data_IF_091402900927
#
_entry.id   IF_091402900927
#
_cell.length_a   1.000
_cell.length_b   1.000
_cell.length_c   1.000
_cell.angle_alpha   90.00
_cell.angle_beta   90.00
_cell.angle_gamma   90.00
#
_symmetry.space_group_name_H-M   'P 1'
#
loop_
_entity.id
_entity.type
_entity.pdbx_description
1 polymer ?
#
# COMPACT_ATOMS: atom_id res chain seq x y z
N UNK A 1 -4.71 -41.17 17.24
CA UNK A 1 -5.31 -41.35 16.20
C UNK A 1 -6.63 -41.37 15.98
N UNK A 2 -7.11 -40.30 15.99
CA UNK A 2 -8.27 -39.75 15.72
C UNK A 2 -8.74 -40.34 14.35
N UNK A 3 -9.64 -41.28 14.38
CA UNK A 3 -10.15 -42.21 12.62
C UNK A 3 -11.00 -40.55 12.58
N UNK A 4 -10.72 -39.72 12.04
CA UNK A 4 -12.42 -38.44 11.66
C UNK A 4 -13.15 -39.66 10.85
N UNK A 5 -14.75 -39.73 10.94
CA UNK A 5 -15.78 -40.31 10.07
C UNK A 5 -15.52 -39.39 9.00
N UNK A 6 -15.19 -40.23 7.81
CA UNK A 6 -14.99 -39.86 6.62
C UNK A 6 -16.57 -39.54 6.17
N UNK A 7 -16.77 -38.46 5.72
CA UNK A 7 -18.08 -37.60 5.17
C UNK A 7 -18.99 -38.52 4.50
N UNK A 8 -20.24 -38.67 4.39
CA UNK A 8 -20.81 -38.87 3.14
C UNK A 8 -20.53 -38.38 2.13
N UNK A 9 -20.03 -36.60 2.04
CA UNK A 9 -19.73 -35.98 0.84
C UNK A 9 -18.68 -36.31 0.27
N UNK A 10 -17.60 -36.48 1.64
CA UNK A 10 -16.09 -37.05 0.90
C UNK A 10 -16.00 -38.65 0.19
N UNK A 11 -16.75 -39.22 0.62
CA UNK A 11 -17.02 -40.82 0.08
C UNK A 11 -17.37 -40.82 -1.04
N UNK A 12 -18.82 -39.85 -1.27
CA UNK A 12 -19.33 -39.36 -2.84
C UNK A 12 -18.09 -38.65 -3.96
N UNK A 13 -17.77 -37.72 -3.14
CA UNK A 13 -16.22 -36.96 -3.67
C UNK A 13 -14.95 -37.88 -4.53
N UNK A 14 -14.97 -38.67 -3.59
CA UNK A 14 -13.88 -39.62 -3.69
C UNK A 14 -14.21 -41.01 -5.18
N UNK A 15 -15.83 -40.72 -4.97
CA UNK A 15 -15.94 -41.39 -6.14
C UNK A 15 -15.80 -41.02 -7.28
N UNK A 16 -16.56 -39.46 -7.88
CA UNK A 16 -17.07 -38.89 -8.73
C UNK A 16 -15.01 -38.86 -8.89
N UNK A 17 -14.45 -38.30 -8.16
CA UNK A 17 -12.90 -38.07 -8.49
C UNK A 17 -12.06 -39.24 -9.12
N UNK A 18 -12.99 -40.48 -9.30
CA UNK A 18 -11.99 -41.86 -9.66
C UNK A 18 -12.90 -41.50 -11.10
N UNK A 19 -13.74 -41.32 -11.25
CA UNK A 19 -14.77 -40.97 -12.65
C UNK A 19 -13.99 -39.82 -13.77
N UNK A 20 -13.41 -39.06 -12.82
CA UNK A 20 -12.91 -37.68 -13.90
C UNK A 20 -11.70 -38.23 -13.98
N UNK A 21 -11.05 -39.01 -13.14
CA UNK A 21 -9.49 -39.30 -13.65
C UNK A 21 -9.80 -40.33 -15.00
N UNK A 22 -10.79 -41.34 -14.67
CA UNK A 22 -10.96 -42.16 -16.02
C UNK A 22 -11.59 -41.43 -17.62
N UNK A 23 -11.92 -40.04 -16.96
CA UNK A 23 -12.62 -39.48 -18.46
C UNK A 23 -10.96 -39.07 -18.69
N UNK A 24 -10.63 -38.24 -18.15
CA UNK A 24 -9.45 -37.71 -18.20
C UNK A 24 -8.05 -38.74 -18.84
N UNK A 25 -8.24 -39.58 -18.34
CA UNK A 25 -7.20 -40.89 -19.19
C UNK A 25 -7.91 -41.45 -20.75
N UNK A 26 -9.05 -40.82 -20.94
CA UNK A 26 -9.97 -41.40 -22.51
C UNK A 26 -9.70 -40.63 -23.39
N UNK A 27 -10.91 -40.53 -24.18
CA UNK A 27 -10.68 -39.56 -25.50
C UNK A 27 -10.92 -38.32 -25.31
N UNK A 28 -11.53 -37.41 -24.10
CA UNK A 28 -11.65 -36.61 -23.64
C UNK A 28 -11.09 -35.61 -22.52
N UNK A 29 -9.92 -35.78 -22.41
CA UNK A 29 -9.11 -34.71 -21.24
C UNK A 29 -10.05 -33.32 -20.74
N UNK A 30 -10.53 -32.98 -21.75
CA UNK A 30 -11.26 -31.90 -21.43
C UNK A 30 -12.24 -31.61 -20.21
N UNK A 31 -12.99 -32.98 -20.69
CA UNK A 31 -14.10 -33.04 -20.04
C UNK A 31 -13.68 -33.82 -18.25
N UNK A 32 -12.35 -34.07 -18.38
CA UNK A 32 -11.92 -34.85 -17.36
C UNK A 32 -11.70 -33.70 -15.90
N UNK A 33 -11.32 -32.17 -16.64
CA UNK A 33 -10.86 -30.95 -16.05
C UNK A 33 -12.19 -30.28 -15.68
N UNK A 34 -13.25 -30.71 -15.97
CA UNK A 34 -14.58 -29.88 -15.35
C UNK A 34 -15.09 -31.41 -14.52
N UNK A 35 -15.34 -32.44 -15.10
CA UNK A 35 -15.34 -32.75 -13.67
C UNK A 35 -14.78 -32.98 -12.35
N UNK A 36 -13.50 -33.14 -12.31
CA UNK A 36 -12.69 -32.28 -11.27
C UNK A 36 -13.08 -31.09 -10.15
N UNK A 37 -13.26 -30.47 -10.96
CA UNK A 37 -14.09 -29.02 -10.65
C UNK A 37 -15.29 -29.39 -9.73
N UNK A 38 -16.08 -30.56 -10.53
CA UNK A 38 -17.69 -30.77 -9.76
C UNK A 38 -17.24 -31.51 -8.95
N UNK A 39 -15.90 -32.44 -8.25
CA UNK A 39 -15.49 -33.07 -7.14
C UNK A 39 -14.92 -31.78 -6.31
N UNK A 40 -14.72 -30.71 -6.32
CA UNK A 40 -14.59 -29.45 -5.49
C UNK A 40 -15.85 -29.08 -5.05
N UNK A 41 -17.28 -29.07 -5.83
CA UNK A 41 -18.39 -28.59 -5.60
C UNK A 41 -18.87 -29.36 -4.42
N UNK A 42 -18.93 -30.58 -4.77
CA UNK A 42 -19.00 -31.89 -3.92
C UNK A 42 -18.40 -31.37 -2.48
N UNK A 43 -17.22 -31.55 -2.57
CA UNK A 43 -16.36 -31.06 -1.32
C UNK A 43 -14.95 -30.24 -1.14
N UNK A 44 -15.18 -28.82 -1.17
CA UNK A 44 -14.46 -27.81 -1.09
C UNK A 44 -13.08 -28.03 -0.20
N UNK A 45 -13.42 -28.86 0.80
CA UNK A 45 -12.13 -29.15 1.67
C UNK A 45 -11.46 -30.48 1.02
N UNK A 46 -11.51 -31.16 0.10
CA UNK A 46 -11.02 -32.33 -0.82
C UNK A 46 -9.63 -31.60 -1.38
N UNK A 47 -8.65 -31.91 -0.87
CA UNK A 47 -6.93 -31.52 -1.29
C UNK A 47 -6.52 -32.65 -2.33
N UNK A 48 -6.41 -33.37 -2.51
CA UNK A 48 -6.04 -34.37 -3.59
C UNK A 48 -6.67 -33.91 -5.14
N UNK A 49 -8.39 -33.57 -5.47
CA UNK A 49 -8.90 -32.99 -6.55
C UNK A 49 -8.04 -31.77 -6.90
N UNK A 50 -8.06 -30.99 -6.02
CA UNK A 50 -6.69 -29.42 -6.09
C UNK A 50 -5.34 -29.90 -6.57
N UNK A 51 -5.04 -30.81 -5.96
CA UNK A 51 -3.31 -30.74 -6.10
C UNK A 51 -3.19 -31.91 -7.52
N UNK A 52 -4.10 -32.39 -8.04
CA UNK A 52 -4.16 -33.08 -9.56
C UNK A 52 -4.52 -31.99 -10.44
N UNK A 53 -5.58 -30.89 -10.03
CA UNK A 53 -5.76 -29.49 -10.76
C UNK A 53 -4.56 -28.96 -10.60
N UNK A 54 -4.17 -28.42 -9.69
CA UNK A 54 -3.10 -27.85 -10.14
C UNK A 54 -1.57 -28.52 -10.74
N UNK A 55 -1.30 -29.67 -10.47
CA UNK A 55 -0.06 -30.51 -11.80
C UNK A 55 -0.72 -30.59 -12.86
N UNK A 56 -1.90 -30.57 -13.11
CA UNK A 56 -2.29 -30.62 -14.65
C UNK A 56 -2.45 -29.09 -14.99
N UNK A 57 -2.80 -28.00 -14.35
CA UNK A 57 -2.33 -26.53 -15.05
C UNK A 57 -0.97 -26.60 -15.11
N UNK A 58 0.14 -26.82 -14.51
CA UNK A 58 1.62 -26.60 -13.96
C UNK A 58 2.19 -26.86 -15.80
N UNK A 59 1.80 -28.46 -16.08
CA UNK A 59 2.00 -28.94 -17.20
C UNK A 59 1.56 -28.49 -18.38
N UNK A 60 0.10 -27.92 -18.64
CA UNK A 60 -0.12 -26.85 -19.09
C UNK A 60 1.05 -25.30 -19.45
N UNK A 61 1.47 -25.64 -18.48
CA UNK A 61 2.33 -24.29 -18.86
C UNK A 61 1.20 -22.80 -17.78
N UNK A 62 -0.22 -23.47 -17.44
CA UNK A 62 -1.23 -22.22 -16.89
C UNK A 62 -0.72 -22.10 -15.93
N UNK A 63 0.31 -21.02 -15.79
CA UNK A 63 0.85 -20.85 -14.03
C UNK A 63 -0.11 -20.28 -13.13
N UNK A 64 -1.03 -19.40 -13.50
CA UNK A 64 -2.04 -18.79 -12.74
C UNK A 64 -2.70 -19.43 -12.14
N UNK A 65 -3.30 -20.25 -13.16
CA UNK A 65 -4.39 -21.44 -12.56
C UNK A 65 -4.09 -22.25 -11.71
N UNK A 66 -2.74 -22.56 -11.65
CA UNK A 66 -2.37 -23.88 -11.02
C UNK A 66 -1.98 -23.26 -9.56
N UNK A 67 -1.07 -22.01 -9.19
CA UNK A 67 -0.99 -21.39 -8.29
C UNK A 67 -2.24 -20.76 -7.48
N UNK A 68 -3.28 -20.27 -8.16
CA UNK A 68 -4.34 -20.17 -7.49
C UNK A 68 -5.07 -22.02 -6.44
N UNK A 69 -4.66 -22.46 -7.16
CA UNK A 69 -4.88 -23.98 -6.46
C UNK A 69 -4.39 -24.38 -5.66
N UNK A 70 -3.19 -24.03 -5.80
CA UNK A 70 -2.08 -23.90 -4.32
C UNK A 70 -2.39 -23.52 -3.27
N UNK A 71 -2.81 -21.67 -3.57
CA UNK A 71 -3.16 -21.33 -2.41
C UNK A 71 -4.65 -21.95 -1.82
N UNK A 72 -5.64 -21.80 -2.43
CA UNK A 72 -6.54 -22.66 -1.36
C UNK A 72 -6.34 -24.09 -0.69
N UNK A 73 -5.15 -24.62 -1.36
CA UNK A 73 -5.06 -25.64 -0.61
C UNK A 73 -4.05 -25.71 0.32
N UNK A 74 -3.27 -24.29 0.57
CA UNK A 74 -2.75 -23.42 1.58
C UNK A 74 -3.64 -23.12 2.69
N UNK A 75 -4.73 -22.45 1.97
CA UNK A 75 -5.44 -22.05 3.68
C UNK A 75 -6.07 -23.15 4.13
N UNK A 76 -6.38 -24.42 3.42
CA UNK A 76 -6.65 -25.35 4.58
C UNK A 76 -5.52 -26.37 5.29
N UNK A 77 -4.59 -25.97 4.88
CA UNK A 77 -3.21 -26.87 5.16
C UNK A 77 -1.90 -25.44 5.29
N UNK A 78 -1.58 -24.60 6.34
CA UNK A 78 -1.44 -23.24 6.10
C UNK A 78 0.02 -23.79 6.29
N UNK A 79 0.56 -25.22 7.25
CA UNK A 79 1.80 -26.12 7.66
C UNK A 79 2.27 -27.33 6.94
N UNK A 80 1.64 -27.40 5.60
CA UNK A 80 1.54 -28.81 4.46
C UNK A 80 3.01 -27.98 3.84
N UNK A 81 4.07 -28.45 4.28
CA UNK A 81 5.27 -28.31 3.33
C UNK A 81 5.35 -28.93 2.09
N UNK A 82 4.67 -30.14 1.61
CA UNK A 82 4.46 -30.95 0.80
C UNK A 82 3.89 -29.40 -0.33
N UNK A 83 2.99 -28.96 0.26
CA UNK A 83 2.34 -28.13 -0.39
C UNK A 83 2.84 -26.73 -0.97
N UNK A 84 3.85 -26.16 0.56
CA UNK A 84 4.68 -25.04 -0.31
C UNK A 84 5.96 -25.75 -0.96
N UNK A 85 6.75 -26.78 -1.24
CA UNK A 85 7.58 -27.31 -2.27
C UNK A 85 6.72 -27.57 -3.25
N UNK A 86 5.41 -28.36 -3.55
CA UNK A 86 4.74 -28.01 -5.21
C UNK A 86 4.39 -26.57 -5.75
N UNK A 87 4.71 -25.85 -4.48
CA UNK A 87 3.97 -24.08 -5.24
C UNK A 87 5.13 -23.81 -5.66
N UNK A 88 6.52 -23.51 -5.19
CA UNK A 88 8.02 -23.49 -5.16
C UNK A 88 8.19 -23.98 -6.78
N UNK A 89 7.60 -25.02 -6.93
CA UNK A 89 7.99 -25.72 -8.38
C UNK A 89 7.16 -24.90 -9.06
N UNK A 90 5.67 -24.84 -9.23
CA UNK A 90 5.21 -23.62 -9.96
C UNK A 90 5.36 -22.31 -9.89
N UNK A 91 6.08 -21.72 -8.89
CA UNK A 91 6.20 -19.95 -9.25
C UNK A 91 6.80 -20.09 -7.97
N UNK A 92 8.26 -19.89 -7.94
CA UNK A 92 9.54 -19.58 -6.82
C UNK A 92 8.93 -18.38 -6.10
N UNK A 93 8.55 -17.12 -6.64
CA UNK A 93 8.03 -16.08 -6.44
C UNK A 93 7.18 -15.70 -5.39
N UNK A 94 5.65 -16.55 -6.04
CA UNK A 94 4.65 -16.62 -5.22
C UNK A 94 4.74 -17.61 -3.97
N UNK A 95 5.76 -18.48 -4.11
CA UNK A 95 5.75 -19.22 -2.81
C UNK A 95 6.47 -18.48 -1.83
N UNK A 96 7.49 -17.90 -1.79
CA UNK A 96 8.32 -17.34 -0.92
C UNK A 96 7.71 -15.96 -0.32
N UNK A 97 7.08 -15.38 -1.37
CA UNK A 97 5.93 -14.31 -1.24
C UNK A 97 4.84 -14.90 -0.41
N UNK A 98 4.32 -15.63 -0.51
CA UNK A 98 3.11 -16.32 0.72
C UNK A 98 3.77 -16.74 1.87
N UNK A 99 5.06 -17.38 1.74
CA UNK A 99 5.48 -17.98 2.82
C UNK A 99 6.19 -16.58 4.06
N UNK A 100 6.83 -15.63 3.32
CA UNK A 100 7.02 -14.33 4.24
C UNK A 100 5.85 -14.31 4.84
N UNK A 101 4.59 -13.65 4.02
CA UNK A 101 3.46 -13.07 4.47
C UNK A 101 2.47 -13.96 5.81
N UNK A 102 3.19 -15.47 5.72
CA UNK A 102 2.83 -16.36 6.64
C UNK A 102 3.25 -16.44 8.00
N UNK A 103 4.73 -15.66 8.00
CA UNK A 103 5.78 -15.55 9.35
C UNK A 103 5.19 -14.47 9.67
N UNK A 104 4.84 -13.38 8.53
CA UNK A 104 4.48 -12.19 8.84
C UNK A 104 3.77 -12.06 9.99
N UNK A 105 3.74 -10.73 11.41
CA UNK A 105 2.33 -10.70 12.11
C UNK A 105 1.01 -10.76 11.32
N UNK A 106 0.13 -11.09 11.81
CA UNK A 106 -1.14 -11.49 10.56
C UNK A 106 -1.86 -10.34 10.69
N UNK A 107 -1.77 -9.92 8.87
CA UNK A 107 -1.76 -9.73 8.28
C UNK A 107 -3.82 -8.97 7.99
N UNK A 108 -4.43 -8.18 9.03
CA UNK A 108 -5.80 -8.13 9.49
C UNK A 108 -7.05 -8.18 7.56
N UNK A 109 -6.21 -7.86 6.75
CA UNK A 109 -6.60 -7.75 5.48
C UNK A 109 -6.73 -9.40 5.12
N UNK A 110 -5.60 -10.04 5.30
CA UNK A 110 -5.50 -11.60 5.56
C UNK A 110 -6.83 -12.34 5.93
N UNK A 111 -6.47 -12.16 7.26
CA UNK A 111 -7.55 -13.00 8.54
C UNK A 111 -8.63 -13.08 8.19
N UNK A 112 -9.39 -12.00 7.51
CA UNK A 112 -10.84 -11.65 6.69
C UNK A 112 -10.97 -12.30 5.74
N UNK A 113 -10.15 -12.84 4.95
CA UNK A 113 -10.23 -13.56 3.85
C UNK A 113 -10.76 -12.26 2.25
N UNK A 114 -10.39 -11.29 2.54
CA UNK A 114 -10.54 -10.50 1.80
C UNK A 114 -10.14 -11.05 0.31
N UNK A 115 -11.78 -11.26 -0.24
CA UNK A 115 -12.12 -11.03 -1.53
C UNK A 115 -12.64 -9.90 -1.80
N UNK A 116 -12.11 -9.07 -3.11
CA UNK A 116 -12.30 -7.80 -3.40
C UNK A 116 -14.13 -7.55 -3.22
N UNK A 117 -14.72 -8.36 -3.05
CA UNK A 117 -16.12 -8.44 -2.75
C UNK A 117 -16.46 -7.86 -1.57
N UNK A 118 -15.98 -8.32 -0.49
CA UNK A 118 -16.72 -8.77 1.06
C UNK A 118 -15.48 -7.36 1.90
N UNK A 119 -15.46 -6.40 1.73
CA UNK A 119 -14.93 -4.78 1.82
C UNK A 119 -16.00 -3.75 2.89
N UNK A 120 -16.82 -5.09 3.25
CA UNK A 120 -18.04 -4.06 4.39
C UNK A 120 -17.40 -3.67 5.46
N UNK A 121 -16.70 -3.66 6.13
CA UNK A 121 -16.40 -4.44 7.77
C UNK A 121 -15.41 -2.81 8.31
N UNK A 122 -15.33 -1.51 7.30
CA UNK A 122 -15.22 -0.39 7.37
C UNK A 122 -16.30 0.06 8.16
N UNK A 123 -16.69 0.52 9.38
CA UNK A 123 -17.21 1.37 10.10
C UNK A 123 -17.82 2.60 9.89
N UNK A 124 -18.32 3.12 8.20
CA UNK A 124 -18.51 4.56 8.44
C UNK A 124 -19.20 5.20 9.92
N UNK A 125 -18.20 5.82 10.23
CA UNK A 125 -18.90 6.74 11.88
C UNK A 125 -19.76 7.61 11.29
N UNK A 126 -21.29 7.49 11.56
CA UNK A 126 -22.34 8.14 10.82
C UNK A 126 -22.16 9.79 11.46
N UNK A 127 -22.09 10.61 10.64
CA UNK A 127 -21.55 11.99 11.44
C UNK A 127 -22.88 12.94 11.15
N UNK A 128 -23.32 12.30 12.33
CA UNK A 128 -24.53 13.43 13.23
C UNK A 128 -24.10 14.72 12.97
N UNK A 129 -24.76 15.38 12.62
CA UNK A 129 -25.33 16.75 12.54
C UNK A 129 -23.59 17.91 12.84
N UNK A 130 -23.54 18.48 11.16
CA UNK A 130 -22.98 20.28 11.39
C UNK A 130 -23.58 20.56 9.93
N UNK A 131 -24.89 20.99 10.44
CA UNK A 131 -25.70 21.74 8.95
C UNK A 131 -24.69 23.05 9.26
N UNK A 132 -24.32 23.64 7.84
CA UNK A 132 -23.44 24.90 7.48
C UNK A 132 -24.13 25.50 6.66
N UNK A 133 -24.90 26.54 6.58
CA UNK A 133 -25.65 27.14 5.74
C UNK A 133 -25.14 27.60 4.39
N UNK A 134 -25.78 27.05 2.92
CA UNK A 134 -25.32 27.36 1.89
C UNK A 134 -25.83 29.03 1.34
N UNK A 135 -25.01 29.51 1.01
CA UNK A 135 -25.11 31.00 0.69
C UNK A 135 -25.37 30.96 -0.99
N UNK A 136 -26.43 31.76 -1.59
CA UNK A 136 -26.56 31.50 -2.88
C UNK A 136 -26.03 31.91 -3.94
N UNK A 137 -26.01 30.81 -5.27
CA UNK A 137 -25.40 31.02 -6.23
C UNK A 137 -26.07 31.69 -7.13
N UNK A 138 -25.75 33.51 -7.42
CA UNK A 138 -26.08 34.37 -8.76
C UNK A 138 -25.02 34.09 -10.34
N UNK A 139 -26.06 33.12 -11.11
CA UNK A 139 -25.60 33.10 -11.99
C UNK A 139 -24.66 33.76 -13.10
N UNK A 140 -24.28 33.44 -14.12
CA UNK A 140 -23.68 34.57 -15.03
C UNK A 140 -22.62 33.42 -16.12
N UNK A 141 -23.24 32.66 -17.13
CA UNK A 141 -22.48 32.46 -18.02
C UNK A 141 -22.12 33.77 -19.33
N UNK A 142 -20.92 34.08 -19.63
CA UNK A 142 -20.89 33.71 -21.11
C UNK A 142 -19.60 33.55 -21.31
N UNK A 143 -18.83 32.10 -22.68
CA UNK A 143 -19.53 32.55 -23.69
C UNK A 143 -19.05 31.35 -24.50
N UNK A 144 -19.72 30.82 -25.63
CA UNK A 144 -19.45 29.99 -26.66
C UNK A 144 -19.03 31.07 -27.70
N UNK A 145 -17.35 30.59 -28.25
CA UNK A 145 -16.91 31.11 -29.08
C UNK A 145 -15.54 30.50 -29.69
N UNK A 146 -15.79 29.54 -31.32
CA UNK A 146 -15.42 29.24 -32.29
C UNK A 146 -14.36 28.45 -32.19
N UNK A 147 -14.24 27.25 -33.04
CA UNK A 147 -13.41 26.46 -33.78
C UNK A 147 -12.60 27.02 -34.86
N UNK A 148 -11.38 26.64 -34.79
CA UNK A 148 -10.71 27.35 -36.35
C UNK A 148 -9.66 25.80 -36.09
N UNK A 149 -9.55 25.18 -37.35
CA UNK A 149 -8.96 23.95 -37.86
C UNK A 149 -7.52 24.27 -38.21
N UNK A 150 -6.34 23.17 -37.30
CA UNK A 150 -5.83 22.46 -38.16
C UNK A 150 -3.85 22.86 -38.34
N UNK A 151 -3.56 21.61 -38.24
CA UNK A 151 -2.04 21.30 -38.52
C UNK A 151 -0.88 22.32 -38.09
N UNK A 152 -0.30 21.53 -36.88
CA UNK A 152 1.06 21.17 -37.11
C UNK A 152 1.34 20.00 -36.21
N UNK A 153 1.85 18.66 -36.70
CA UNK A 153 1.90 17.73 -36.41
C UNK A 153 3.69 17.68 -35.28
N UNK A 154 2.75 17.69 -34.10
CA UNK A 154 3.80 17.00 -32.77
C UNK A 154 3.79 15.96 -32.75
N UNK A 155 4.96 15.04 -33.66
CA UNK A 155 5.34 13.64 -33.44
C UNK A 155 5.32 14.00 -31.75
N UNK A 156 4.30 13.36 -31.13
CA UNK A 156 4.64 13.14 -29.49
C UNK A 156 6.01 12.23 -29.38
N UNK A 157 6.92 12.72 -29.13
CA UNK A 157 7.81 11.85 -27.95
C UNK A 157 7.07 11.55 -26.82
N UNK A 158 5.92 10.21 -27.08
CA UNK A 158 5.02 9.77 -25.61
C UNK A 158 6.80 9.25 -25.08
N UNK A 159 7.39 9.86 -24.26
CA UNK A 159 8.19 9.12 -23.27
C UNK A 159 7.82 8.32 -22.51
N UNK A 160 7.65 6.69 -22.77
CA UNK A 160 6.91 5.79 -22.32
C UNK A 160 7.12 6.14 -21.15
N UNK A 161 6.07 5.99 -20.11
CA UNK A 161 6.33 6.40 -18.79
C UNK A 161 6.69 4.97 -18.08
N UNK A 162 7.55 4.68 -17.46
CA UNK A 162 8.38 4.08 -16.92
C UNK A 162 7.62 3.31 -16.18
N UNK A 163 7.63 1.72 -16.82
CA UNK A 163 6.38 0.67 -16.07
C UNK A 163 6.51 0.99 -14.79
N UNK A 164 5.88 0.61 -13.94
CA UNK A 164 6.09 0.20 -11.76
C UNK A 164 7.09 -1.09 -12.47
N UNK A 165 8.35 -0.50 -11.71
CA UNK A 165 9.16 -1.70 -11.66
C UNK A 165 9.55 -2.03 -9.30
N UNK A 166 8.78 -2.83 -9.08
CA UNK A 166 8.61 -3.06 -7.53
C UNK A 166 10.47 -3.06 -6.85
N UNK A 167 10.12 -1.63 -6.06
CA UNK A 167 11.94 -1.57 -4.95
C UNK A 167 11.82 -3.05 -4.59
N UNK A 168 13.08 -3.57 -3.82
CA UNK A 168 13.55 -4.80 -3.69
C UNK A 168 12.97 -4.47 -1.96
N UNK A 169 12.82 -3.97 -1.71
CA UNK A 169 12.33 -3.53 -0.23
C UNK A 169 10.80 -3.54 0.40
N UNK A 170 9.70 -3.24 -1.24
CA UNK A 170 8.77 -2.97 -1.15
C UNK A 170 7.57 -3.96 -0.01
N UNK A 171 7.00 -3.58 0.38
CA UNK A 171 5.77 -4.30 1.29
C UNK A 171 5.54 -5.31 -0.28
N UNK A 172 5.40 -6.72 0.05
CA UNK A 172 4.90 -8.27 -0.39
C UNK A 172 2.95 -8.11 -1.00
N UNK A 173 2.28 -7.08 -0.92
CA UNK A 173 1.27 -6.80 -1.08
C UNK A 173 1.53 -5.76 -1.91
N UNK A 174 1.80 -4.94 -1.79
CA UNK A 174 2.19 -3.57 -2.20
C UNK A 174 1.46 -2.93 -3.77
N UNK A 175 2.69 -3.90 -4.64
CA UNK A 175 2.55 -3.64 -5.83
C UNK A 175 1.35 -4.53 -6.25
N UNK A 176 0.84 -5.53 -5.45
CA UNK A 176 -0.54 -6.09 -5.89
C UNK A 176 -1.49 -5.03 -5.59
N UNK A 177 -1.76 -3.89 -4.82
CA UNK A 177 -2.98 -2.83 -4.02
C UNK A 177 -2.41 -1.73 -5.30
N UNK A 178 -1.12 -1.88 -5.57
CA UNK A 178 -1.00 -0.79 -6.86
C UNK A 178 -1.70 -0.94 -8.07
N UNK A 179 -1.75 -1.69 -8.50
CA UNK A 179 -1.95 -2.43 -9.40
C UNK A 179 -3.73 -2.00 -9.51
N UNK A 180 -4.62 -2.56 -8.72
CA UNK A 180 -5.61 -2.55 -8.30
C UNK A 180 -6.12 -0.80 -8.14
N UNK A 181 -5.50 -0.26 -7.66
CA UNK A 181 -5.46 1.64 -7.23
C UNK A 181 -5.02 2.00 -8.97
N UNK A 182 -4.16 1.90 -9.42
CA UNK A 182 -4.09 2.35 -10.84
C UNK A 182 -4.70 2.00 -11.70
N UNK A 183 -5.14 0.99 -12.01
CA UNK A 183 -6.42 0.80 -12.89
C UNK A 183 -7.94 1.40 -12.82
N UNK A 184 -8.40 1.83 -11.54
CA UNK A 184 -9.21 2.13 -11.23
C UNK A 184 -9.76 3.58 -11.74
N UNK A 185 -10.76 3.74 -12.41
CA UNK A 185 -11.06 5.25 -13.44
C UNK A 185 -10.59 6.36 -12.54
N UNK A 186 -11.47 6.33 -11.22
CA UNK A 186 -11.79 7.32 -10.56
C UNK A 186 -10.52 7.73 -10.05
N UNK A 187 -9.81 6.56 -9.83
CA UNK A 187 -8.22 7.27 -9.34
C UNK A 187 -7.63 7.69 -10.14
N UNK A 188 -7.76 7.56 -12.22
CA UNK A 188 -7.24 8.18 -12.64
C UNK A 188 -7.50 9.37 -12.62
N UNK A 189 -8.71 9.52 -12.76
CA UNK A 189 -9.12 10.97 -12.84
C UNK A 189 -8.49 11.97 -12.12
N UNK A 190 -8.96 11.22 -10.59
CA UNK A 190 -8.19 12.00 -9.56
C UNK A 190 -6.60 12.22 -9.79
N UNK A 191 -5.77 11.27 -9.94
CA UNK A 191 -4.10 11.52 -10.49
C UNK A 191 -4.25 12.14 -11.39
N UNK A 192 -4.94 12.80 -12.18
CA UNK A 192 -5.04 13.24 -13.75
C UNK A 192 -5.34 15.15 -12.90
N UNK A 193 -5.69 15.19 -11.97
CA UNK A 193 -6.11 16.51 -11.67
C UNK A 193 -5.14 16.71 -10.58
N UNK A 194 -4.46 15.64 -10.08
CA UNK A 194 -2.93 15.94 -9.01
C UNK A 194 -2.03 16.22 -9.64
N UNK A 195 -2.07 16.18 -10.97
CA UNK A 195 -0.89 16.12 -12.07
C UNK A 195 -1.03 17.27 -12.72
N UNK A 196 -2.50 18.01 -12.92
CA UNK A 196 -2.07 19.17 -13.39
C UNK A 196 -1.93 20.19 -12.17
N UNK A 197 -2.20 19.55 -11.11
CA UNK A 197 -1.91 20.46 -9.53
C UNK A 197 -0.21 20.66 -9.53
N UNK A 198 0.58 19.52 -9.82
CA UNK A 198 1.94 19.15 -9.71
C UNK A 198 2.53 20.27 -10.62
N UNK A 199 1.91 20.28 -12.30
CA UNK A 199 2.21 20.77 -13.18
C UNK A 199 2.03 22.81 -13.13
N UNK A 200 1.42 23.10 -11.92
CA UNK A 200 1.39 24.33 -11.95
C UNK A 200 2.03 24.76 -10.87
N UNK A 201 3.53 25.71 -11.46
CA UNK A 201 3.75 26.26 -10.56
C UNK A 201 3.64 27.28 -9.88
N UNK A 202 2.92 28.18 -10.13
CA UNK A 202 2.01 29.26 -9.59
C UNK A 202 1.17 28.69 -8.43
N UNK A 203 0.40 27.32 -8.44
CA UNK A 203 -0.40 26.62 -7.93
C UNK A 203 -0.13 26.25 -6.62
N UNK A 204 1.22 25.44 -6.74
CA UNK A 204 1.80 25.10 -5.59
C UNK A 204 3.54 25.98 -4.78
N UNK A 205 4.17 26.84 -5.43
CA UNK A 205 5.24 27.32 -4.94
C UNK A 205 4.76 28.07 -3.64
N UNK A 206 3.59 28.64 -3.53
CA UNK A 206 3.80 30.24 -2.68
C UNK A 206 3.28 28.86 -1.44
N UNK A 207 3.06 27.49 -1.55
CA UNK A 207 2.40 26.58 -0.30
C UNK A 207 3.94 26.17 0.46
N UNK A 208 5.04 26.65 -0.33
CA UNK A 208 6.82 25.84 -0.15
C UNK A 208 7.34 27.25 0.54
N UNK A 209 7.12 28.38 0.06
CA UNK A 209 7.72 29.86 0.10
C UNK A 209 7.85 29.86 1.44
N UNK A 210 7.20 29.41 3.01
CA UNK A 210 7.75 29.67 3.86
C UNK A 210 9.33 28.24 4.36
N UNK A 211 9.08 27.47 3.35
CA UNK A 211 9.94 26.56 3.38
C UNK A 211 11.62 27.07 3.10
N UNK A 212 12.90 26.45 3.83
CA UNK A 212 14.01 26.85 3.88
C UNK A 212 15.34 25.60 3.18
N UNK A 213 16.60 26.27 2.85
CA UNK A 213 17.45 25.06 2.05
C UNK A 213 18.04 24.94 4.30
N UNK A 214 18.38 23.53 4.33
CA UNK A 214 18.68 22.81 5.23
C UNK A 214 20.22 24.39 6.31
N UNK A 215 20.61 24.73 5.90
CA UNK A 215 21.73 25.92 6.19
C UNK A 215 20.84 27.01 6.69
N UNK A 216 20.07 27.71 6.23
CA UNK A 216 19.24 28.66 6.42
C UNK A 216 18.44 28.58 7.30
N UNK A 217 17.48 26.68 7.71
CA UNK A 217 17.44 26.50 9.03
C UNK A 217 18.40 25.90 10.02
N UNK A 218 19.08 26.19 10.12
CA UNK A 218 20.27 26.05 10.87
C UNK A 218 20.26 24.65 11.49
N UNK A 219 20.35 23.48 10.55
CA UNK A 219 20.38 22.14 10.37
C UNK A 219 21.46 21.39 9.09
N UNK A 220 22.49 22.15 9.08
CA UNK A 220 23.40 21.67 8.14
C UNK A 220 24.27 20.06 8.18
N UNK A 221 23.38 19.30 9.62
CA UNK A 221 23.48 17.96 9.48
C UNK A 221 22.80 17.13 8.22
N UNK A 222 21.83 18.32 7.71
CA UNK A 222 20.90 17.36 6.92
C UNK A 222 21.60 17.33 5.46
N UNK A 223 22.86 18.49 5.58
CA UNK A 223 23.71 17.74 3.82
C UNK A 223 24.51 16.67 4.18
N UNK A 224 24.85 16.12 5.49
CA UNK A 224 25.44 15.21 5.38
C UNK A 224 24.65 13.46 5.01
N UNK A 225 23.68 13.52 5.89
CA UNK A 225 22.51 12.32 6.41
C UNK A 225 21.43 12.21 5.09
N UNK A 226 21.20 13.42 4.29
CA UNK A 226 20.68 13.02 3.38
C UNK A 226 21.49 12.50 1.66
N UNK A 227 22.28 12.80 1.42
CA UNK A 227 23.15 12.22 0.36
C UNK A 227 23.34 10.60 1.03
N UNK A 228 23.66 10.75 1.87
CA UNK A 228 23.95 8.68 2.51
C UNK A 228 22.60 8.23 2.48
N UNK A 229 21.66 8.73 2.76
CA UNK A 229 20.51 7.90 3.02
C UNK A 229 19.65 8.14 1.45
N UNK A 230 19.54 8.50 0.82
CA UNK A 230 19.65 8.46 -0.75
C UNK A 230 20.85 7.15 -1.27
N UNK A 231 22.27 7.34 -1.20
CA UNK A 231 23.12 6.39 -1.58
C UNK A 231 22.61 4.87 -1.21
N UNK A 232 21.98 4.72 0.27
CA UNK A 232 21.93 3.76 0.53
C UNK A 232 20.80 3.15 -0.39
N UNK A 233 19.87 3.76 -0.48
CA UNK A 233 18.62 3.49 -1.38
C UNK A 233 18.83 3.42 -3.47
N UNK A 234 19.77 3.78 -3.58
CA UNK A 234 20.29 4.10 -4.92
C UNK A 234 19.81 4.95 -5.20
N UNK A 235 19.27 5.90 -4.99
CA UNK A 235 18.28 7.13 -5.36
C UNK A 235 18.80 8.05 -5.90
N UNK A 236 18.32 9.22 -7.34
CA UNK A 236 19.36 10.17 -7.15
C UNK A 236 18.37 11.12 -6.06
N UNK A 237 19.37 12.08 -6.27
CA UNK A 237 19.76 12.71 -4.45
C UNK A 237 18.51 13.69 -4.75
N UNK A 238 17.23 14.04 -4.41
CA UNK A 238 16.14 15.17 -4.82
C UNK A 238 16.55 16.56 -4.24
N UNK A 239 15.70 17.18 -4.32
CA UNK A 239 15.53 18.83 -3.14
C UNK A 239 15.38 18.41 -2.07
N UNK A 240 16.08 19.08 -1.19
CA UNK A 240 16.04 19.28 0.47
C UNK A 240 15.36 20.34 0.89
N UNK A 241 14.05 20.58 1.61
CA UNK A 241 13.44 21.92 2.66
C UNK A 241 13.29 21.18 3.91
N UNK A 242 13.60 22.17 4.62
CA UNK A 242 12.90 22.29 5.82
C UNK A 242 11.91 23.41 6.12
N UNK A 243 10.82 22.63 6.57
CA UNK A 243 9.14 23.72 6.60
C UNK A 243 9.38 23.87 8.32
N UNK A 244 9.34 25.54 8.19
CA UNK A 244 9.38 26.04 10.03
C UNK A 244 7.74 25.26 10.43
N UNK A 245 8.05 24.68 11.49
CA UNK A 245 6.89 24.25 12.77
C UNK A 245 6.90 22.95 12.80
N UNK A 246 5.62 22.44 12.90
CA UNK A 246 5.34 20.98 13.21
C UNK A 246 5.31 19.74 12.14
N UNK A 247 6.05 19.12 11.64
CA UNK A 247 5.87 18.72 10.57
C UNK A 247 6.21 17.48 10.99
N UNK A 248 5.61 16.41 10.96
CA UNK A 248 5.79 15.06 11.93
C UNK A 248 6.63 14.17 10.66
N UNK A 249 6.15 13.99 9.72
CA UNK A 249 6.30 12.85 8.69
C UNK A 249 7.05 13.68 7.60
N UNK A 250 8.01 13.11 6.75
CA UNK A 250 8.30 13.43 5.67
C UNK A 250 7.29 13.67 4.38
N UNK A 251 7.55 14.95 3.89
CA UNK A 251 6.76 15.37 3.16
C UNK A 251 7.37 14.97 1.12
N UNK A 252 6.70 14.17 0.94
CA UNK A 252 7.85 13.88 -1.05
C UNK A 252 6.36 14.49 -1.64
N UNK A 253 7.17 15.65 -2.30
CA UNK A 253 6.45 16.19 -3.21
C UNK A 253 6.74 16.38 -4.91
N UNK A 254 5.78 15.62 -5.76
CA UNK A 254 6.14 15.04 -6.89
C UNK A 254 6.37 16.35 -8.08
N UNK A 255 7.10 17.22 -7.54
CA UNK A 255 7.31 18.28 -8.41
C UNK A 255 8.67 17.70 -9.55
N UNK A 256 8.72 18.74 -10.54
CA UNK A 256 9.24 18.52 -11.85
C UNK A 256 10.97 18.13 -11.41
N UNK A 257 11.46 18.83 -10.24
CA UNK A 257 12.46 18.35 -9.54
C UNK A 257 12.11 17.83 -8.13
N UNK A 258 12.13 16.74 -7.94
CA UNK A 258 11.75 16.02 -6.33
C UNK A 258 12.30 16.82 -5.51
N UNK A 259 11.64 17.10 -4.29
CA UNK A 259 11.22 17.64 -3.38
C UNK A 259 10.64 16.83 -1.94
N UNK A 260 11.89 16.84 -1.56
CA UNK A 260 11.42 16.32 0.23
C UNK A 260 11.44 17.64 1.11
N UNK A 261 10.57 17.80 2.06
CA UNK A 261 10.06 18.67 2.87
C UNK A 261 10.10 17.91 4.18
N UNK A 262 10.99 18.42 5.13
CA UNK A 262 11.28 17.55 6.48
C UNK A 262 10.84 18.99 7.26
N UNK A 263 9.90 18.44 9.12
CA UNK A 263 9.76 19.38 9.72
C UNK A 263 10.84 19.74 10.39
N UNK A 264 10.80 21.16 10.68
CA UNK A 264 11.99 21.66 11.45
C UNK A 264 11.56 21.25 13.16
N UNK A 265 10.89 21.17 13.64
CA UNK A 265 10.46 20.37 15.04
C UNK A 265 11.59 19.20 15.23
N UNK A 266 11.78 18.13 14.07
CA UNK A 266 12.16 16.95 13.46
C UNK A 266 13.36 16.86 14.59
N UNK A 267 14.28 17.98 14.27
CA UNK A 267 15.36 18.01 14.85
C UNK A 267 15.83 18.71 16.18
N UNK A 268 14.76 18.78 16.92
CA UNK A 268 14.74 18.58 18.47
C UNK A 268 14.11 17.54 18.74
N UNK A 269 13.57 16.77 18.30
CA UNK A 269 13.08 15.14 18.85
C UNK A 269 13.49 14.07 18.15
N UNK A 270 14.64 13.84 17.10
CA UNK A 270 15.34 12.91 16.63
C UNK A 270 16.71 12.73 16.86
N UNK A 271 17.53 12.18 16.87
CA UNK A 271 19.37 11.48 16.79
C UNK A 271 19.26 11.51 15.11
N UNK A 272 20.74 11.03 14.80
CA UNK A 272 20.93 11.31 13.62
C UNK A 272 20.27 10.25 12.39
N UNK A 273 20.43 9.37 13.58
CA UNK A 273 20.17 7.68 12.82
C UNK A 273 18.41 7.64 12.75
N UNK A 274 17.37 7.82 13.61
CA UNK A 274 16.09 8.51 13.54
C UNK A 274 15.59 9.27 12.08
N UNK A 275 16.81 9.83 11.87
CA UNK A 275 17.02 11.08 10.60
C UNK A 275 17.13 10.37 9.51
N UNK A 276 17.84 9.58 9.72
CA UNK A 276 18.42 9.05 8.37
C UNK A 276 16.80 7.70 7.99
N UNK A 277 16.29 7.61 8.99
CA UNK A 277 14.84 6.36 9.16
C UNK A 277 13.90 7.81 8.15
N UNK A 278 13.79 8.49 8.69
CA UNK A 278 12.64 9.61 8.66
C UNK A 278 13.06 10.27 7.16
N UNK A 279 14.49 10.48 6.36
CA UNK A 279 14.79 10.79 5.14
C UNK A 279 14.53 9.38 4.11
N UNK A 280 14.99 8.34 4.52
CA UNK A 280 14.96 7.25 3.70
C UNK A 280 12.83 6.69 3.68
N UNK A 281 12.50 6.52 4.44
CA UNK A 281 11.21 6.77 4.33
C UNK A 281 10.85 7.79 3.20
N UNK A 282 10.89 9.11 3.32
CA UNK A 282 10.85 10.30 2.37
C UNK A 282 11.19 10.16 1.32
N UNK A 283 12.39 9.92 0.46
CA UNK A 283 13.19 9.26 -0.23
C UNK A 283 12.63 8.26 -0.82
N UNK A 284 11.59 6.63 -0.32
CA UNK A 284 10.82 6.25 -0.80
C UNK A 284 9.05 6.46 -1.49
N UNK A 285 9.25 7.73 -0.86
CA UNK A 285 7.63 8.48 -1.65
C UNK A 285 8.19 9.14 -2.78
N UNK A 286 9.47 9.58 -2.94
CA UNK A 286 9.77 10.00 -4.21
C UNK A 286 10.06 9.13 -5.14
N UNK A 287 10.12 7.80 -4.93
CA UNK A 287 11.21 6.83 -6.08
C UNK A 287 9.57 5.95 -6.42
N UNK A 288 9.45 5.32 -7.55
CA UNK A 288 8.12 4.97 -8.48
C UNK A 288 6.88 5.63 -8.14
N UNK A 289 6.75 6.59 -8.36
CA UNK A 289 5.92 7.83 -8.48
C UNK A 289 4.68 7.66 -7.17
N UNK A 290 5.16 7.09 -6.16
CA UNK A 290 4.74 7.02 -4.90
C UNK A 290 4.15 7.99 -4.50
N UNK A 291 4.95 9.39 -4.17
CA UNK A 291 4.01 10.68 -3.97
C UNK A 291 2.63 11.07 -5.07
N UNK A 292 3.01 10.47 -5.92
CA UNK A 292 1.55 11.24 -6.71
C UNK A 292 0.77 10.14 -6.71
N UNK A 293 0.84 8.94 -5.72
CA UNK A 293 -0.31 7.58 -5.96
C UNK A 293 -0.56 7.99 -4.16
N UNK A 294 0.22 8.25 -3.45
CA UNK A 294 -0.26 8.45 -2.09
C UNK A 294 -0.84 9.94 -2.04
N UNK A 295 -0.74 11.23 -2.20
CA UNK A 295 -1.29 12.41 -3.07
C UNK A 295 -2.81 11.94 -3.01
N UNK A 296 -3.15 11.19 -4.38
CA UNK A 296 -4.57 11.17 -4.98
C UNK A 296 -5.32 10.18 -4.29
N UNK A 297 -4.13 8.97 -3.08
CA UNK A 297 -4.80 8.18 -2.75
C UNK A 297 -5.73 8.99 -1.65
N UNK A 298 -4.73 10.39 -0.92
CA UNK A 298 -5.19 10.45 0.63
C UNK A 298 -6.14 12.36 -0.08
N UNK A 299 -6.34 12.31 -1.22
CA UNK A 299 -7.98 13.31 -1.64
C UNK A 299 -8.99 12.14 -1.50
N UNK A 300 -8.88 10.85 -2.66
CA UNK A 300 -10.13 10.04 -2.70
C UNK A 300 -10.41 9.25 -0.91
N UNK A 301 -9.65 9.05 -0.13
CA UNK A 301 -10.02 8.50 1.10
C UNK A 301 -10.07 9.95 2.27
N UNK A 302 -10.23 11.17 1.58
CA UNK A 302 -10.21 12.51 2.27
C UNK A 302 -9.94 12.28 3.99
N UNK A 303 -8.55 12.39 3.79
CA UNK A 303 -7.35 12.11 5.05
C UNK A 303 -7.55 13.19 5.65
N UNK A 304 -7.81 12.99 7.11
CA UNK A 304 -7.27 13.91 8.04
C UNK A 304 -5.92 14.05 8.53
N UNK A 305 -5.42 15.42 7.86
CA UNK A 305 -3.48 15.29 8.04
C UNK A 305 -3.51 16.45 9.43
N UNK A 306 -2.65 15.95 9.96
CA UNK A 306 -2.06 16.31 11.18
C UNK A 306 -1.25 17.55 11.06
N UNK A 307 -0.68 17.67 10.30
CA UNK A 307 0.93 19.20 9.87
C UNK A 307 0.19 20.22 8.46
N UNK A 308 0.36 21.77 9.06
CA UNK A 308 -0.36 22.42 7.84
C UNK A 308 0.20 22.30 6.80
N UNK A 309 1.31 22.00 6.23
CA UNK A 309 1.78 22.02 4.91
C UNK A 309 0.97 20.69 4.27
N UNK A 310 0.55 20.21 4.57
CA UNK A 310 0.14 18.81 4.22
C UNK A 310 -1.54 19.12 3.90
N UNK A 311 -1.43 19.58 4.89
CA UNK A 311 -3.47 19.83 4.84
C UNK A 311 -3.34 21.18 3.46
N UNK A 312 -2.22 22.63 3.75
CA UNK A 312 -2.67 23.57 2.54
C UNK A 312 -2.50 22.92 1.31
N UNK A 313 -1.22 21.69 1.29
CA UNK A 313 -1.83 21.04 -0.10
C UNK A 313 -2.88 20.38 -0.85
N UNK A 314 -3.10 19.48 0.00
CA UNK A 314 -4.37 18.74 -0.05
C UNK A 314 -5.58 19.61 -0.46
N UNK A 315 -6.24 20.71 0.40
CA UNK A 315 -7.01 21.78 -0.08
C UNK A 315 -6.83 22.63 -1.51
N UNK A 316 -5.02 22.78 -2.15
CA UNK A 316 -5.43 23.22 -3.46
C UNK A 316 -5.31 22.27 -4.33
N UNK A 317 -4.54 20.76 -3.70
CA UNK A 317 -5.06 19.90 -4.92
C UNK A 317 -6.18 19.34 -5.37
N UNK A 318 -6.87 18.92 -4.04
CA UNK A 318 -8.75 19.22 -4.27
C UNK A 318 -9.33 19.68 -4.77
N UNK A 319 -8.78 21.47 -5.21
CA UNK A 319 -9.47 22.12 -6.56
C UNK A 319 -9.58 21.14 -7.54
N UNK A 320 -8.77 20.65 -8.27
CA UNK A 320 -8.34 19.97 -9.39
C UNK A 320 -8.95 18.65 -9.63
N UNK A 321 -9.17 18.22 -8.45
CA UNK A 321 -10.10 16.62 -8.41
C UNK A 321 -11.34 16.90 -7.99
N UNK A 322 -12.31 18.05 -7.51
CA UNK A 322 -13.48 18.59 -7.30
C UNK A 322 -14.15 17.42 -8.30
N UNK A 323 -15.48 16.53 -8.17
CA UNK A 323 -16.32 15.96 -9.11
C UNK A 323 -16.29 14.87 -9.70
N UNK A 324 -14.42 14.30 -9.30
CA UNK A 324 -14.32 12.80 -9.67
C UNK A 324 -15.09 11.62 -9.32
N UNK A 325 -16.59 11.87 -8.16
CA UNK A 325 -17.02 11.01 -7.81
C UNK A 325 -18.35 11.17 -8.82
N UNK A 326 -18.85 12.26 -9.29
CA UNK A 326 -19.95 12.65 -9.59
C UNK A 326 -20.82 12.25 -10.72
N UNK A 327 -19.79 10.93 -11.40
CA UNK A 327 -20.47 9.64 -12.53
C UNK A 327 -20.32 8.57 -12.10
N UNK A 328 -20.06 8.20 -10.76
CA UNK A 328 -19.67 7.01 -10.16
C UNK A 328 -21.07 6.77 -9.30
N UNK A 329 -21.73 5.24 -9.13
CA UNK A 329 -22.19 5.03 -7.86
C UNK A 329 -21.63 4.69 -6.61
N UNK A 330 -22.37 4.77 -5.40
CA UNK A 330 -21.78 5.27 -4.21
C UNK A 330 -20.92 3.77 -4.12
N UNK A 331 -21.37 2.66 -4.10
CA UNK A 331 -20.54 1.67 -3.75
C UNK A 331 -19.26 1.55 -4.31
N UNK A 332 -18.96 2.00 -5.84
CA UNK A 332 -18.02 2.15 -6.26
C UNK A 332 -17.12 3.15 -5.77
N UNK A 333 -17.58 4.12 -5.69
CA UNK A 333 -17.02 4.88 -4.50
C UNK A 333 -16.35 4.50 -2.93
N UNK A 334 -16.93 3.89 -2.57
CA UNK A 334 -16.67 3.04 -1.46
C UNK A 334 -15.73 2.10 -1.42
N UNK A 335 -15.72 1.64 -2.71
CA UNK A 335 -14.56 0.33 -3.39
C UNK A 335 -13.39 1.46 -3.18
N UNK A 336 -13.47 2.06 -3.99
CA UNK A 336 -11.65 2.63 -4.16
C UNK A 336 -11.36 3.19 -3.23
N UNK A 337 -12.27 3.73 -2.45
CA UNK A 337 -12.05 4.29 -1.00
C UNK A 337 -10.81 3.43 -0.37
N UNK A 338 -11.24 2.24 -0.52
CA UNK A 338 -11.12 1.13 0.61
C UNK A 338 -9.84 0.25 0.09
N UNK A 339 -9.65 0.45 -1.23
CA UNK A 339 -8.19 -0.12 -1.69
C UNK A 339 -7.44 0.91 -1.93
N UNK A 340 -7.22 2.27 -2.06
CA UNK A 340 -6.62 3.50 -1.37
C UNK A 340 -5.76 3.55 -0.34
N UNK A 341 -6.93 3.37 0.81
CA UNK A 341 -6.46 3.03 2.10
C UNK A 341 -5.58 2.16 2.09
N UNK A 342 -6.16 0.96 1.66
CA UNK A 342 -5.78 -0.42 1.88
C UNK A 342 -4.05 -0.10 1.04
N UNK A 343 -3.88 0.24 0.07
CA UNK A 343 -2.90 0.41 -0.88
C UNK A 343 -1.73 1.42 0.15
N UNK A 344 -2.26 2.49 0.42
CA UNK A 344 -1.30 3.28 1.13
C UNK A 344 -0.80 3.01 2.66
N UNK A 345 -1.64 1.73 3.53
CA UNK A 345 -0.95 1.33 4.36
C UNK A 345 0.34 0.69 3.86
N UNK A 346 0.34 -0.53 3.24
CA UNK A 346 1.16 -0.99 2.43
C UNK A 346 2.70 -0.38 2.27
N UNK A 347 2.39 0.88 1.33
CA UNK A 347 3.26 1.71 0.96
C UNK A 347 3.95 2.66 2.10
N UNK A 348 3.21 2.88 3.03
CA UNK A 348 4.06 3.04 4.34
C UNK A 348 4.51 1.99 5.49
N UNK A 349 4.44 0.60 5.35
CA UNK A 349 5.66 -0.08 5.65
C UNK A 349 6.70 -0.43 4.85
N UNK A 350 6.54 -0.13 2.86
CA UNK A 350 7.27 0.26 1.91
C UNK A 350 8.61 1.15 2.40
N UNK A 351 8.03 2.17 2.99
CA UNK A 351 8.80 3.17 3.64
C UNK A 351 9.28 3.00 4.62
N UNK A 352 8.22 2.43 5.76
CA UNK A 352 9.47 1.91 7.11
C UNK A 352 10.56 0.97 6.29
N UNK A 353 10.62 0.15 6.01
CA UNK A 353 12.03 -0.82 5.18
C UNK A 353 12.69 -0.02 4.66
N UNK A 354 12.68 1.08 3.72
CA UNK A 354 13.63 2.13 3.41
C UNK A 354 14.07 2.76 4.26
N UNK A 355 13.63 3.25 5.33
CA UNK A 355 14.05 3.74 6.50
C UNK A 355 15.01 3.33 7.30
N UNK A 356 14.66 2.04 7.47
CA UNK A 356 15.59 0.75 8.13
C UNK A 356 16.85 0.47 7.61
N UNK A 357 16.95 0.58 5.93
CA UNK A 357 17.81 0.56 4.81
C UNK A 357 18.55 1.39 4.97
N UNK A 358 18.29 2.93 5.06
CA UNK A 358 18.88 3.87 5.15
C UNK A 358 19.35 4.33 6.78
N UNK A 359 18.81 4.15 7.90
CA UNK A 359 19.40 3.73 9.44
C UNK A 359 20.30 3.07 9.67
N UNK A 360 20.36 2.26 8.64
CA UNK A 360 20.80 0.64 9.45
C UNK A 360 20.72 0.42 11.00
N UNK A 361 19.62 0.93 11.67
CA UNK A 361 19.69 0.72 12.89
C UNK A 361 18.13 0.45 12.75
N UNK A 362 18.03 -0.87 14.14
CA UNK A 362 16.60 -0.95 14.23
C UNK A 362 16.13 -0.35 15.52
N UNK A 363 16.35 -0.56 16.78
CA UNK A 363 16.44 0.56 17.93
C UNK A 363 15.91 2.06 17.02
N UNK A 364 16.53 2.76 16.65
CA UNK A 364 16.49 3.94 16.05
C UNK A 364 15.47 3.77 15.35
N UNK A 365 15.17 3.56 14.27
CA UNK A 365 14.08 2.67 13.39
C UNK A 365 12.85 2.98 14.24
N UNK A 366 12.65 2.24 14.99
CA UNK A 366 11.43 1.94 15.75
C UNK A 366 11.03 3.01 16.71
N UNK A 367 11.98 3.60 17.37
CA UNK A 367 11.98 5.04 18.10
C UNK A 367 11.57 5.89 17.25
N UNK A 368 11.82 6.50 15.78
CA UNK A 368 11.58 7.18 15.10
C UNK A 368 10.07 6.81 15.25
N UNK A 369 9.56 5.88 14.04
CA UNK A 369 8.17 5.46 14.23
C UNK A 369 7.42 5.59 15.54
N UNK A 370 7.44 5.49 16.81
CA UNK A 370 7.22 6.12 17.95
C UNK A 370 7.25 7.75 18.27
N UNK A 371 8.36 8.29 17.73
CA UNK A 371 8.36 9.74 17.87
C UNK A 371 7.45 10.34 16.69
N UNK A 372 7.15 9.71 15.61
CA UNK A 372 6.74 10.45 14.47
C UNK A 372 4.77 10.79 15.25
N UNK A 373 4.23 9.70 15.92
CA UNK A 373 3.13 9.62 16.17
C UNK A 373 2.81 10.31 17.52
N UNK A 374 4.07 10.55 18.54
CA UNK A 374 3.66 10.97 19.61
C UNK A 374 2.99 12.58 19.42
N UNK A 375 2.27 12.80 20.78
CA UNK A 375 1.91 14.41 21.02
C UNK A 375 2.80 15.62 20.89
N UNK A 376 2.51 16.55 20.66
CA UNK A 376 3.50 18.01 20.69
C UNK A 376 4.28 18.04 21.99
N UNK A 377 5.64 17.68 22.21
CA UNK A 377 6.44 17.74 23.22
C UNK A 377 6.99 16.87 23.89
N UNK A 378 6.33 14.93 23.23
CA UNK A 378 6.10 14.09 23.98
C UNK A 378 7.59 13.12 23.11
N UNK A 379 7.47 14.02 22.02
CA UNK A 379 8.08 13.17 20.53
C UNK A 379 9.60 12.70 21.14
N UNK A 380 10.24 13.39 22.30
CA UNK A 380 11.72 13.09 22.76
C UNK A 380 12.00 12.17 23.81
N UNK A 381 10.62 11.98 24.47
CA UNK A 381 10.48 10.82 25.73
C UNK A 381 9.45 9.44 24.65
N UNK A 382 9.43 9.92 23.93
CA UNK A 382 8.49 8.32 22.98
C UNK A 382 9.79 7.38 22.96
N UNK A 383 8.88 6.34 23.02
CA UNK A 383 9.65 4.68 23.33
C UNK A 383 8.79 4.13 22.20
N UNK A 384 9.42 2.71 21.87
CA UNK A 384 8.52 2.07 21.40
C UNK A 384 7.41 1.24 22.50
N UNK A 385 8.42 0.52 22.97
CA UNK A 385 7.60 0.14 24.08
C UNK A 385 6.52 0.96 24.87
N UNK A 386 6.45 1.83 25.24
CA UNK A 386 5.50 2.89 25.62
C UNK A 386 4.20 3.01 24.34
N UNK A 387 4.49 3.02 23.55
CA UNK A 387 3.49 3.15 22.39
C UNK A 387 2.71 1.78 22.24
N UNK A 388 3.58 0.43 22.22
CA UNK A 388 2.85 -0.72 22.25
C UNK A 388 1.96 -1.23 23.43
N UNK A 389 2.49 -0.47 24.73
CA UNK A 389 1.83 -0.81 25.58
C UNK A 389 0.18 0.01 25.83
N UNK A 390 0.50 1.36 24.61
CA UNK A 390 -1.50 1.58 24.58
C UNK A 390 -2.19 0.78 23.86
N UNK A 391 -1.61 -0.28 23.80
CA UNK A 391 -2.85 -1.15 22.48
C UNK A 391 -2.26 -2.78 23.03
N UNK A 392 -1.53 -2.95 24.21
CA UNK A 392 -1.48 -4.18 25.14
C UNK A 392 -2.77 -4.83 24.57
N UNK A 393 -4.09 -4.80 25.10
CA UNK A 393 -5.27 -5.50 24.93
C UNK A 393 -6.07 -5.20 23.35
N UNK A 394 -5.20 -5.10 22.59
CA UNK A 394 -5.71 -5.47 20.86
C UNK A 394 -4.92 -6.33 20.44
N UNK A 395 -5.62 -7.00 19.73
CA UNK A 395 -5.13 -8.21 18.55
C UNK A 395 -4.19 -7.86 18.04
N UNK A 396 -2.73 -8.32 17.88
CA UNK A 396 -2.37 -7.90 16.64
C UNK A 396 -2.59 -7.63 14.94
N UNK A 397 -3.58 -8.81 14.75
CA UNK A 397 -4.39 -8.70 13.78
C UNK A 397 -5.23 -7.39 13.47
N UNK A 398 -5.60 -6.91 14.58
CA UNK A 398 -6.53 -5.67 14.13
C UNK A 398 -5.68 -4.22 14.75
N UNK A 399 -4.55 -4.18 14.85
CA UNK A 399 -3.65 -3.18 15.23
C UNK A 399 -3.49 -2.36 13.69
N UNK A 400 -3.66 -2.87 12.86
CA UNK A 400 -4.08 -2.31 11.02
C UNK A 400 -5.41 -2.27 10.69
N UNK A 401 -6.70 -2.15 11.50
CA UNK A 401 -7.90 -2.12 11.15
C UNK A 401 -8.09 -0.67 12.05
N UNK A 402 -7.66 0.21 11.12
CA UNK A 402 -7.97 2.15 11.10
C UNK A 402 -8.95 2.72 10.58
N UNK A 403 -9.13 3.56 10.56
CA UNK A 403 -11.09 4.46 9.85
C UNK A 403 -9.99 4.94 9.04
N UNK A 404 -10.86 4.90 7.84
CA UNK A 404 -10.24 5.07 6.12
C UNK A 404 -9.78 6.76 6.31
N UNK A 405 -10.43 7.28 6.86
CA UNK A 405 -10.09 8.58 6.92
C UNK A 405 -9.00 9.12 8.19
N UNK A 406 -8.62 8.26 8.68
CA UNK A 406 -7.29 8.39 9.80
C UNK A 406 -6.13 8.07 8.67
N UNK A 407 -4.74 8.78 9.03
CA UNK A 407 -3.49 8.92 8.20
C UNK A 407 -2.75 7.56 8.58
N UNK A 408 -2.30 6.78 7.71
CA UNK A 408 -1.46 6.03 8.43
C UNK A 408 -0.24 5.36 8.55
N UNK A 409 0.35 7.46 8.34
CA UNK A 409 1.44 7.52 8.11
C UNK A 409 1.61 7.79 9.88
N UNK A 410 0.60 8.62 10.31
CA UNK A 410 0.21 8.95 12.25
C UNK A 410 -0.37 8.86 12.66
N UNK A 411 -0.88 7.98 12.63
CA UNK A 411 -1.76 6.98 13.25
C UNK A 411 -1.38 6.18 14.31
N UNK A 412 -1.23 6.56 15.81
CA UNK A 412 -0.28 5.59 16.52
C UNK A 412 -0.98 4.29 16.74
N UNK A 413 -2.46 3.48 16.83
CA UNK A 413 -2.69 2.35 16.72
C UNK A 413 -1.61 2.02 15.07
N UNK A 414 -2.01 2.14 14.13
CA UNK A 414 -0.75 1.49 12.69
C UNK A 414 0.85 1.53 13.16
N UNK A 415 0.83 2.28 13.54
CA UNK A 415 2.17 2.81 14.24
C UNK A 415 2.24 1.53 15.02
N UNK A 416 2.20 1.03 15.76
CA UNK A 416 2.17 0.03 16.99
C UNK A 416 1.93 -1.21 16.00
N UNK A 417 1.28 -1.30 14.87
CA UNK A 417 1.43 -2.18 13.84
C UNK A 417 2.63 -2.23 12.80
N UNK A 418 3.28 -1.23 12.42
CA UNK A 418 4.61 -0.97 11.92
C UNK A 418 5.83 -1.11 12.44
N UNK A 419 5.73 -1.05 13.88
CA UNK A 419 6.83 -1.77 14.64
C UNK A 419 6.84 -3.00 14.77
N UNK A 420 5.87 -3.83 14.77
CA UNK A 420 5.91 -5.14 14.52
C UNK A 420 6.17 -5.44 13.62
N UNK A 421 6.01 -5.05 12.17
CA UNK A 421 5.90 -5.36 10.91
C UNK A 421 7.39 -5.17 11.16
N UNK A 422 7.94 -4.32 11.04
CA UNK A 422 9.57 -3.48 11.06
C UNK A 422 10.66 -4.55 11.69
N UNK A 423 10.11 -4.82 13.35
CA UNK A 423 11.21 -5.59 13.64
C UNK A 423 10.94 -7.45 13.09
N UNK A 424 9.64 -7.72 12.65
CA UNK A 424 9.51 -8.69 11.93
C UNK A 424 10.50 -8.80 11.01
N UNK A 425 10.62 -7.76 9.96
CA UNK A 425 11.29 -7.83 8.71
C UNK A 425 12.52 -7.79 9.02
N UNK A 426 13.61 -7.17 9.90
CA UNK A 426 14.71 -7.37 10.39
C UNK A 426 14.98 -8.48 10.59
N UNK A 427 14.34 -9.14 10.99
CA UNK A 427 15.17 -10.71 11.32
C UNK A 427 15.07 -11.92 9.96
N UNK A 428 14.42 -11.14 8.67
CA UNK A 428 14.32 -11.94 7.82
C UNK A 428 15.65 -11.98 6.45
N UNK A 429 15.69 -13.21 5.83
CA UNK A 429 17.04 -13.31 4.87
C UNK A 429 16.85 -12.26 3.73
N UNK A 430 15.88 -11.57 3.37
CA UNK A 430 15.43 -10.40 2.49
C UNK A 430 16.25 -9.43 2.80
N UNK A 431 15.56 -8.50 4.16
CA UNK A 431 16.64 -7.42 4.64
C UNK A 431 18.13 -7.90 5.07
N UNK A 432 18.55 -9.05 5.27
CA UNK A 432 20.12 -9.47 5.91
C UNK A 432 20.61 -9.16 4.24
N UNK A 433 19.96 -9.42 2.47
CA UNK A 433 20.45 -9.49 1.59
C UNK A 433 21.08 -7.96 1.21
N UNK A 434 19.86 -7.13 1.68
CA UNK A 434 19.77 -5.86 1.53
C UNK A 434 20.24 -4.88 2.09
N UNK A 435 20.65 -4.96 3.87
CA UNK A 435 21.90 -4.68 4.19
C UNK A 435 23.30 -5.13 3.82
#
# INVERSE_FOLDING_TARGET
>A
MAHEQESQQRKAARIKMKDALRLFEGRHPEHGVDAMREVLELDPGFIEPRRWLADHYHKLGQERLAVSQYEEMLRLEPDNQELWEGLRRVNPVVADKLERLRKAPPDPFLAQGVNAGDLDDFVEDDDGDLVAEAAPVTGGTPFQGAIAANDDVFVDDEEDEPEYQPLPWEHEQDGQFRVQVEQNRGFRDVMDGCDLFWNDPQGWSHLVGQCRAPEDAHWPMLEELFPAAAADLHAKIPSLLVEPGHTKTPVPLPLKNPTLVVGESLKYALGSMEILFVLGMGIHGLLNRNAQTIWASQVITERVLDCDLRRRVMRNASEFTMGWEQSMPREEVARIRKICHAWEMRAVLSADRAGLLASANLDSSLRAIAALVGQEGDAMTASPEKLLAQFKDVPPNELAAIPITHDPWTDPRYAAYRIQMLRWWATTDEYKKLK
#
